data_IF_319236947374
#
_entry.id   IF_319236947374
#
_cell.length_a   1.000
_cell.length_b   1.000
_cell.length_c   1.000
_cell.angle_alpha   90.00
_cell.angle_beta   90.00
_cell.angle_gamma   90.00
#
_symmetry.space_group_name_H-M   'P 1'
#
loop_
_entity.id
_entity.type
_entity.pdbx_description
1 polymer ?
#
# COMPACT_ATOMS: atom_id res chain seq x y z
N UNK A 1 17.26 -31.07 -38.51
CA UNK A 1 16.04 -30.40 -39.16
C UNK A 1 14.69 -31.16 -38.77
N UNK A 2 13.89 -29.56 -38.44
CA UNK A 2 12.78 -29.40 -37.78
C UNK A 2 11.53 -30.60 -38.20
N UNK A 3 10.68 -31.34 -37.48
CA UNK A 3 9.30 -29.84 -37.30
C UNK A 3 8.25 -30.76 -36.00
N UNK A 4 7.77 -30.35 -35.87
CA UNK A 4 6.09 -30.76 -35.22
C UNK A 4 6.02 -31.51 -33.98
N UNK A 5 5.92 -30.74 -32.99
CA UNK A 5 5.35 -31.04 -31.91
C UNK A 5 4.02 -30.20 -31.52
N UNK A 6 2.91 -29.97 -31.93
CA UNK A 6 1.86 -29.10 -31.31
C UNK A 6 0.37 -29.92 -30.91
N UNK A 7 -0.32 -29.59 -29.68
CA UNK A 7 -1.10 -29.49 -29.33
C UNK A 7 -2.05 -30.87 -29.05
N UNK A 8 -2.58 -31.55 -27.88
CA UNK A 8 -3.35 -31.40 -26.83
C UNK A 8 -3.48 -32.45 -25.69
N UNK A 9 -4.20 -31.89 -24.63
CA UNK A 9 -4.35 -32.20 -23.37
C UNK A 9 -3.73 -31.67 -22.05
N UNK A 10 -4.08 -31.12 -21.54
CA UNK A 10 -5.11 -31.12 -20.25
C UNK A 10 -4.54 -31.76 -19.24
N UNK A 11 -3.92 -30.79 -18.60
CA UNK A 11 -4.30 -30.65 -16.88
C UNK A 11 -2.91 -29.52 -16.62
N UNK A 12 -3.67 -28.45 -15.54
CA UNK A 12 -2.77 -28.00 -15.35
C UNK A 12 -2.91 -28.76 -13.54
N UNK A 13 -1.57 -29.32 -13.11
CA UNK A 13 -0.83 -29.52 -11.91
C UNK A 13 0.45 -28.61 -11.42
N UNK A 14 0.14 -28.35 -10.00
CA UNK A 14 1.51 -27.85 -9.35
C UNK A 14 1.24 -26.55 -8.71
N UNK A 15 0.33 -25.79 -8.55
CA UNK A 15 -0.13 -24.80 -7.76
C UNK A 15 0.56 -25.17 -6.55
N UNK A 16 2.24 -25.10 -6.36
CA UNK A 16 2.64 -25.69 -4.84
C UNK A 16 2.13 -24.32 -4.26
N UNK A 17 1.32 -24.86 -3.76
CA UNK A 17 0.50 -24.23 -2.41
C UNK A 17 1.76 -24.37 -1.50
N UNK A 18 2.37 -23.17 -1.07
CA UNK A 18 2.94 -23.36 0.08
C UNK A 18 2.27 -22.51 1.47
N UNK A 19 1.16 -23.44 1.70
CA UNK A 19 0.62 -23.90 2.89
C UNK A 19 1.42 -24.72 3.63
N UNK A 20 2.67 -24.31 4.24
CA UNK A 20 3.02 -24.47 5.91
C UNK A 20 2.34 -23.63 6.46
N UNK A 21 1.03 -23.93 6.75
CA UNK A 21 0.64 -23.45 8.29
C UNK A 21 1.63 -23.79 9.01
N UNK A 22 2.80 -22.60 9.20
CA UNK A 22 3.25 -22.56 10.44
C UNK A 22 2.92 -23.48 11.69
N UNK A 23 2.47 -24.35 12.24
CA UNK A 23 1.75 -25.12 13.06
C UNK A 23 2.39 -24.36 14.14
N UNK A 24 2.08 -23.22 14.95
CA UNK A 24 2.27 -22.64 16.31
C UNK A 24 1.66 -23.27 17.36
N UNK A 25 1.57 -24.81 17.47
CA UNK A 25 0.78 -25.74 18.37
C UNK A 25 2.12 -27.17 18.82
N UNK A 26 3.02 -26.72 18.53
CA UNK A 26 3.65 -27.64 19.98
C UNK A 26 4.67 -27.19 20.40
N UNK A 27 5.18 -26.24 20.85
CA UNK A 27 5.71 -25.87 21.28
C UNK A 27 5.64 -25.15 23.06
N UNK A 28 4.39 -25.09 23.33
CA UNK A 28 3.91 -24.64 24.78
C UNK A 28 3.93 -25.60 25.93
N UNK A 29 4.68 -27.06 25.72
CA UNK A 29 4.30 -27.93 26.51
C UNK A 29 6.08 -28.12 27.35
N UNK A 30 7.17 -27.47 26.75
CA UNK A 30 8.17 -27.77 26.64
C UNK A 30 9.06 -26.81 28.13
N UNK A 31 8.11 -26.14 28.25
CA UNK A 31 8.60 -25.25 30.00
C UNK A 31 7.40 -25.78 30.67
N UNK A 32 7.26 -26.00 31.90
CA UNK A 32 5.59 -26.14 32.68
C UNK A 32 5.74 -25.13 33.32
N UNK A 33 4.80 -23.98 32.51
CA UNK A 33 4.09 -22.80 33.31
C UNK A 33 2.82 -22.61 33.01
N UNK A 34 2.11 -23.12 34.04
CA UNK A 34 0.73 -23.11 34.35
C UNK A 34 0.54 -21.79 35.08
N UNK A 35 -1.00 -21.68 34.02
CA UNK A 35 -1.11 -19.98 34.83
C UNK A 35 -1.72 -19.97 36.75
N UNK A 36 -1.44 -21.46 37.14
CA UNK A 36 -1.88 -21.09 38.61
C UNK A 36 -0.82 -22.56 39.11
N UNK A 37 -0.03 -23.13 38.56
CA UNK A 37 0.49 -24.32 38.34
C UNK A 37 2.02 -24.00 38.71
N UNK A 38 2.35 -23.53 39.82
CA UNK A 38 3.40 -23.89 40.45
C UNK A 38 3.87 -25.05 40.57
N UNK A 39 4.55 -25.90 39.42
CA UNK A 39 5.55 -26.55 39.37
C UNK A 39 6.98 -26.57 40.00
N UNK A 40 7.49 -25.86 41.38
CA UNK A 40 7.92 -25.64 42.01
C UNK A 40 8.73 -26.92 42.89
N UNK A 41 9.76 -27.26 42.47
CA UNK A 41 10.39 -28.18 43.02
C UNK A 41 9.43 -29.80 43.37
N UNK A 42 10.20 -31.07 43.14
CA UNK A 42 9.47 -32.08 43.80
C UNK A 42 8.52 -31.69 44.68
N UNK A 43 7.51 -32.20 44.07
CA UNK A 43 6.11 -32.09 45.45
C UNK A 43 6.66 -33.32 46.56
N UNK A 44 7.06 -32.24 47.76
CA UNK A 44 7.09 -32.86 49.30
C UNK A 44 6.78 -34.29 49.56
N UNK A 45 8.36 -35.02 50.27
CA UNK A 45 7.79 -35.99 50.80
C UNK A 45 6.53 -36.46 51.29
N UNK A 46 6.34 -35.67 51.90
CA UNK A 46 5.08 -35.99 52.99
C UNK A 46 4.04 -36.02 52.20
N UNK A 47 3.51 -35.27 51.21
CA UNK A 47 2.41 -35.79 49.95
C UNK A 47 2.26 -36.66 49.39
N UNK A 48 3.06 -37.28 49.02
CA UNK A 48 3.52 -38.49 48.57
C UNK A 48 3.22 -39.64 49.35
N UNK A 49 3.76 -39.88 50.81
CA UNK A 49 3.66 -40.89 51.79
C UNK A 49 2.12 -40.41 52.07
N UNK A 50 1.40 -39.62 52.41
CA UNK A 50 0.23 -39.03 52.60
C UNK A 50 -0.56 -39.80 51.43
N UNK A 51 -0.04 -39.49 50.05
CA UNK A 51 -1.33 -39.87 49.09
C UNK A 51 -1.25 -41.55 49.61
N UNK A 52 -0.49 -42.05 49.53
CA UNK A 52 -0.03 -43.88 49.57
C UNK A 52 -0.54 -44.62 51.26
N UNK A 53 -0.78 -43.56 51.67
CA UNK A 53 -1.77 -43.76 53.29
C UNK A 53 -2.98 -43.68 52.66
N UNK A 54 -2.83 -42.47 52.44
CA UNK A 54 -4.65 -42.51 52.02
C UNK A 54 -5.86 -43.34 51.07
N UNK A 55 -4.52 -44.46 50.10
CA UNK A 55 -4.76 -45.12 49.37
C UNK A 55 -5.35 -46.34 50.31
N UNK A 56 -5.11 -46.49 51.39
CA UNK A 56 -4.70 -47.73 52.18
C UNK A 56 -5.95 -47.69 53.75
N UNK A 57 -5.67 -46.05 54.09
CA UNK A 57 -5.99 -46.32 55.13
C UNK A 57 -7.20 -45.24 55.52
N UNK A 58 -7.53 -44.10 54.34
CA UNK A 58 -8.21 -42.88 54.42
C UNK A 58 -7.87 -41.98 54.73
N UNK A 59 -8.41 -40.93 55.20
CA UNK A 59 -7.82 -39.85 55.82
C UNK A 59 -7.27 -39.80 57.26
N UNK A 60 -7.82 -40.58 58.27
CA UNK A 60 -7.53 -41.15 59.93
C UNK A 60 -5.91 -41.68 59.36
N UNK A 61 -5.53 -42.22 58.08
CA UNK A 61 -4.16 -43.04 58.28
C UNK A 61 -3.18 -41.40 58.62
N UNK A 62 -3.40 -40.85 57.93
CA UNK A 62 -2.49 -39.70 58.11
C UNK A 62 -2.43 -38.74 59.09
N UNK A 63 -3.73 -39.15 59.98
CA UNK A 63 -3.47 -38.34 61.43
C UNK A 63 -3.34 -39.47 62.59
N UNK A 64 -3.26 -40.58 62.23
CA UNK A 64 -3.07 -42.13 62.92
C UNK A 64 -1.46 -41.44 62.66
N UNK A 65 -0.84 -41.65 61.95
CA UNK A 65 0.46 -41.94 61.59
C UNK A 65 1.37 -40.61 62.34
N UNK A 66 0.66 -39.37 62.03
CA UNK A 66 1.48 -38.15 62.84
C UNK A 66 1.42 -37.70 64.04
N UNK A 67 0.18 -38.16 64.38
CA UNK A 67 -0.34 -38.38 66.39
C UNK A 67 0.79 -39.30 66.57
N UNK A 68 0.64 -40.90 66.04
CA UNK A 68 1.54 -41.86 66.55
C UNK A 68 3.01 -41.46 66.75
N UNK A 69 3.99 -41.30 65.61
CA UNK A 69 4.99 -40.82 65.46
C UNK A 69 5.38 -39.53 66.48
N UNK A 70 4.37 -38.63 66.68
CA UNK A 70 4.65 -37.17 67.47
C UNK A 70 4.86 -37.84 69.49
N UNK A 71 3.54 -38.72 68.80
CA UNK A 71 3.42 -39.86 70.88
C UNK A 71 4.69 -40.92 70.87
N UNK A 72 5.46 -41.36 69.54
CA UNK A 72 6.05 -42.06 69.61
C UNK A 72 7.78 -41.31 69.96
N UNK A 73 8.08 -40.30 69.54
CA UNK A 73 9.05 -39.72 69.94
C UNK A 73 8.85 -39.02 71.08
N UNK A 74 7.88 -38.83 72.05
CA UNK A 74 7.96 -38.02 73.07
C UNK A 74 8.35 -39.39 74.31
N UNK A 75 7.38 -40.42 73.80
CA UNK A 75 7.88 -41.81 74.85
C UNK A 75 8.68 -42.76 74.62
N UNK A 76 9.87 -42.09 73.96
CA UNK A 76 11.28 -42.43 73.83
C UNK A 76 12.44 -41.33 73.89
N UNK A 77 11.89 -40.39 74.60
CA UNK A 77 12.64 -39.00 75.02
C UNK A 77 13.35 -38.60 74.45
N UNK A 78 13.06 -38.79 73.16
CA UNK A 78 14.20 -37.48 71.99
C UNK A 78 13.39 -36.72 72.14
N UNK A 79 12.78 -35.82 72.73
CA UNK A 79 12.12 -34.65 72.62
C UNK A 79 12.10 -34.38 73.96
N UNK A 80 12.83 -33.88 75.30
CA UNK A 80 12.69 -34.03 76.40
C UNK A 80 12.38 -32.28 76.13
N UNK A 81 11.13 -32.36 77.46
CA UNK A 81 9.99 -31.04 77.78
C UNK A 81 11.23 -30.25 78.12
N UNK A 82 11.62 -29.26 78.31
CA UNK A 82 12.55 -28.43 79.09
C UNK A 82 12.46 -26.76 78.48
N UNK A 83 12.49 -26.01 79.55
CA UNK A 83 12.21 -24.56 79.25
C UNK A 83 12.83 -24.18 77.49
N UNK A 84 13.90 -24.74 76.96
CA UNK A 84 14.32 -24.47 75.70
C UNK A 84 12.87 -25.11 74.48
N UNK A 85 13.02 -26.25 75.19
CA UNK A 85 11.86 -26.68 73.60
C UNK A 85 10.33 -25.97 74.02
N UNK A 86 10.13 -25.07 75.06
CA UNK A 86 8.65 -24.31 74.94
C UNK A 86 9.28 -22.89 73.90
N UNK A 87 10.44 -22.68 74.07
CA UNK A 87 10.56 -21.28 73.30
C UNK A 87 10.94 -21.59 71.67
N UNK A 88 11.34 -23.21 71.16
CA UNK A 88 11.52 -23.70 70.04
C UNK A 88 10.20 -23.61 69.60
N UNK A 89 8.97 -24.53 70.41
CA UNK A 89 7.59 -24.21 69.78
C UNK A 89 7.11 -22.94 69.38
N UNK A 90 7.35 -21.96 70.64
CA UNK A 90 7.00 -20.30 70.28
C UNK A 90 7.47 -20.10 69.05
N UNK A 91 8.45 -19.63 69.08
CA UNK A 91 9.63 -19.78 67.33
C UNK A 91 8.79 -20.11 66.28
N UNK A 92 8.55 -21.69 66.28
CA UNK A 92 8.07 -22.10 65.25
C UNK A 92 6.60 -22.03 64.62
N UNK A 93 6.17 -21.17 65.71
CA UNK A 93 4.36 -20.91 65.43
C UNK A 93 4.63 -19.25 64.96
N UNK A 94 5.36 -18.29 65.89
CA UNK A 94 5.45 -17.19 65.24
C UNK A 94 6.14 -16.92 63.64
N UNK A 95 6.90 -18.14 63.35
CA UNK A 95 7.26 -18.34 62.01
C UNK A 95 6.48 -18.85 60.71
N UNK A 96 5.18 -19.47 61.17
CA UNK A 96 4.34 -20.26 60.59
C UNK A 96 3.07 -19.03 60.64
N UNK A 97 3.25 -18.11 61.30
CA UNK A 97 2.16 -17.22 61.65
C UNK A 97 3.08 -15.69 60.27
N UNK A 98 4.15 -15.79 60.41
CA UNK A 98 5.14 -14.53 59.84
C UNK A 98 4.97 -15.36 58.21
N UNK A 99 4.92 -16.47 57.68
CA UNK A 99 4.90 -17.39 56.69
C UNK A 99 3.59 -16.83 56.43
N UNK A 100 2.35 -17.29 56.94
CA UNK A 100 0.77 -17.01 56.32
C UNK A 100 0.59 -16.00 55.89
N UNK A 101 1.19 -14.55 56.68
CA UNK A 101 1.01 -13.15 56.27
C UNK A 101 1.90 -12.51 54.78
N UNK A 102 3.09 -13.22 54.96
CA UNK A 102 4.43 -12.85 54.19
C UNK A 102 3.88 -13.32 52.72
N UNK A 103 3.36 -14.21 52.86
CA UNK A 103 3.06 -15.50 51.79
C UNK A 103 2.42 -14.76 50.51
N UNK A 104 1.34 -14.12 50.97
CA UNK A 104 0.39 -13.25 49.55
C UNK A 104 1.12 -12.38 49.40
N UNK A 105 1.32 -11.69 50.12
CA UNK A 105 2.30 -10.66 49.61
C UNK A 105 3.57 -10.55 48.28
N UNK A 106 3.99 -11.73 48.79
CA UNK A 106 5.24 -12.05 47.92
C UNK A 106 4.87 -12.85 46.60
N UNK A 107 4.27 -13.78 46.81
CA UNK A 107 3.24 -14.49 45.50
C UNK A 107 2.61 -13.08 44.86
N UNK A 108 1.84 -12.49 45.43
CA UNK A 108 1.66 -11.37 43.68
C UNK A 108 2.49 -10.76 43.80
N UNK A 109 3.57 -9.99 44.06
CA UNK A 109 4.68 -9.78 43.55
C UNK A 109 5.22 -10.20 42.48
N UNK A 110 5.47 -11.52 42.67
CA UNK A 110 6.07 -12.45 41.86
C UNK A 110 5.32 -12.54 40.76
N UNK A 111 3.66 -12.77 40.60
CA UNK A 111 3.18 -13.28 39.52
C UNK A 111 2.75 -11.44 39.23
N UNK A 112 3.18 -10.49 39.58
CA UNK A 112 3.05 -9.42 38.98
C UNK A 112 4.64 -8.86 37.83
N UNK A 113 5.49 -9.23 38.33
CA UNK A 113 6.58 -9.36 37.15
C UNK A 113 6.55 -9.99 36.57
N UNK A 114 6.16 -11.59 37.11
CA UNK A 114 6.10 -12.22 35.54
C UNK A 114 5.05 -12.22 34.43
N UNK A 115 3.87 -11.80 35.25
CA UNK A 115 3.11 -10.66 34.11
C UNK A 115 3.49 -9.81 33.36
N UNK A 116 4.40 -8.96 33.55
CA UNK A 116 5.34 -8.05 33.14
C UNK A 116 6.30 -8.26 31.71
N UNK A 117 6.78 -8.99 32.65
CA UNK A 117 8.01 -9.69 31.84
C UNK A 117 7.03 -10.84 30.33
N UNK A 118 5.80 -11.11 30.36
CA UNK A 118 4.94 -11.79 29.58
C UNK A 118 4.39 -10.52 28.38
N UNK A 119 3.87 -9.41 28.98
CA UNK A 119 3.98 -8.37 28.30
C UNK A 119 4.32 -7.64 27.62
N UNK A 120 5.72 -7.27 28.10
CA UNK A 120 6.71 -7.22 27.19
C UNK A 120 7.32 -8.05 26.32
N UNK A 121 7.15 -9.00 26.32
CA UNK A 121 7.51 -10.06 25.55
C UNK A 121 6.47 -10.44 24.13
N UNK A 122 5.09 -10.64 24.73
CA UNK A 122 4.41 -10.46 23.82
C UNK A 122 3.96 -8.58 22.95
N UNK A 123 4.55 -7.64 23.43
CA UNK A 123 4.60 -6.70 22.64
C UNK A 123 5.94 -6.45 21.70
N UNK A 124 6.84 -6.74 22.66
CA UNK A 124 7.70 -6.91 21.31
C UNK A 124 7.87 -8.17 20.45
N UNK A 125 7.20 -9.03 19.86
CA UNK A 125 6.46 -9.96 19.46
C UNK A 125 5.63 -9.20 18.10
N UNK A 126 4.33 -8.52 18.72
CA UNK A 126 3.37 -7.83 17.78
C UNK A 126 4.46 -6.55 17.13
N UNK A 127 5.57 -6.12 17.97
CA UNK A 127 6.22 -4.85 17.07
C UNK A 127 7.05 -5.36 15.88
N UNK A 128 7.46 -6.48 16.28
CA UNK A 128 8.54 -7.34 15.12
C UNK A 128 7.41 -8.06 13.86
N UNK A 129 6.27 -8.57 14.26
CA UNK A 129 5.73 -8.76 13.38
C UNK A 129 4.87 -7.36 12.66
N UNK A 130 4.41 -6.60 13.47
CA UNK A 130 4.11 -5.27 12.29
C UNK A 130 5.69 -4.66 11.63
N UNK A 131 6.71 -4.62 12.03
CA UNK A 131 7.52 -4.36 11.09
C UNK A 131 8.15 -5.09 9.72
N UNK A 132 7.87 -6.32 10.07
CA UNK A 132 8.11 -7.82 9.08
C UNK A 132 7.00 -7.54 7.70
N UNK A 133 5.69 -7.01 8.33
CA UNK A 133 4.74 -6.71 7.23
C UNK A 133 4.94 -5.51 6.68
N UNK A 134 5.43 -4.35 6.90
CA UNK A 134 5.47 -3.80 6.56
C UNK A 134 6.85 -3.71 5.44
N UNK A 135 7.60 -4.58 5.63
CA UNK A 135 8.84 -4.31 5.55
C UNK A 135 8.33 -5.64 3.70
N UNK A 136 7.58 -6.38 4.21
CA UNK A 136 7.04 -7.09 3.09
C UNK A 136 5.84 -6.52 2.18
N UNK A 137 5.13 -5.53 2.34
CA UNK A 137 4.42 -4.67 1.55
C UNK A 137 5.23 -4.04 1.10
N UNK A 138 6.45 -3.15 1.49
CA UNK A 138 7.12 -2.06 1.17
C UNK A 138 7.55 -3.21 -0.88
N UNK A 139 8.49 -4.34 0.00
CA UNK A 139 9.09 -4.82 -1.00
C UNK A 139 8.05 -5.53 -2.41
N UNK A 140 6.69 -6.29 -1.83
CA UNK A 140 5.88 -6.47 -2.69
C UNK A 140 5.52 -5.30 -3.90
N UNK A 141 5.27 -3.85 -3.21
CA UNK A 141 5.45 -2.57 -4.49
C UNK A 141 6.68 -2.88 -5.26
N UNK A 142 8.04 -2.80 -4.97
CA UNK A 142 9.26 -2.76 -5.83
C UNK A 142 8.61 -4.41 -6.99
N UNK A 143 8.27 -5.16 -6.23
CA UNK A 143 8.04 -6.16 -7.52
C UNK A 143 7.32 -5.96 -8.92
N UNK A 144 6.38 -5.17 -9.40
CA UNK A 144 6.00 -4.86 -10.16
C UNK A 144 6.58 -3.49 -10.89
N UNK A 145 7.49 -2.77 -10.34
CA UNK A 145 8.58 -1.57 -11.20
C UNK A 145 9.26 -2.39 -11.66
N UNK A 146 10.33 -3.54 -11.31
CA UNK A 146 10.87 -4.13 -12.04
C UNK A 146 10.83 -5.26 -13.51
N UNK A 147 9.18 -5.09 -13.11
CA UNK A 147 8.27 -5.69 -14.50
C UNK A 147 8.45 -5.03 -15.67
N UNK A 148 7.18 -3.57 -15.01
CA UNK A 148 7.59 -2.48 -16.04
C UNK A 148 9.12 -2.02 -16.72
N UNK A 149 10.01 -2.16 -15.67
CA UNK A 149 11.65 -1.46 -16.50
C UNK A 149 11.91 -1.94 -18.12
N UNK A 150 11.58 -3.08 -18.21
CA UNK A 150 11.60 -3.26 -19.84
C UNK A 150 10.67 -2.47 -20.89
N UNK A 151 9.26 -2.28 -20.42
CA UNK A 151 8.18 -1.56 -20.94
C UNK A 151 8.56 -0.16 -20.89
N UNK A 152 9.09 0.56 -20.11
CA UNK A 152 10.08 1.70 -20.03
C UNK A 152 11.00 2.08 -21.14
N UNK A 153 11.75 1.06 -21.42
CA UNK A 153 12.84 1.29 -22.31
C UNK A 153 12.69 0.93 -23.87
N UNK A 154 11.41 0.10 -23.92
CA UNK A 154 11.05 -0.07 -25.43
C UNK A 154 9.91 1.37 -25.53
N UNK A 155 9.36 2.36 -24.60
CA UNK A 155 8.49 3.60 -24.56
C UNK A 155 9.72 4.39 -25.20
N UNK A 156 10.78 4.37 -24.27
CA UNK A 156 11.84 5.48 -24.17
C UNK A 156 12.20 5.64 -25.90
N UNK A 157 12.43 4.00 -26.30
CA UNK A 157 12.95 3.76 -27.62
C UNK A 157 12.25 4.28 -28.98
N UNK A 158 10.43 3.98 -28.82
CA UNK A 158 9.82 4.42 -29.48
C UNK A 158 9.63 6.00 -29.69
N UNK A 159 9.38 6.89 -28.66
CA UNK A 159 9.42 8.60 -28.30
C UNK A 159 10.51 8.62 -29.33
N UNK A 160 11.79 8.29 -29.36
CA UNK A 160 12.91 8.82 -29.97
C UNK A 160 12.95 8.89 -31.78
N UNK A 161 12.66 7.48 -31.72
CA UNK A 161 12.43 7.34 -33.66
C UNK A 161 10.86 8.27 -33.43
N UNK A 162 10.00 8.55 -32.91
CA UNK A 162 8.81 9.27 -33.17
C UNK A 162 8.90 11.14 -33.21
N UNK A 163 10.07 11.08 -32.25
CA UNK A 163 10.10 12.78 -32.43
C UNK A 163 11.36 12.68 -33.60
N UNK A 164 11.94 12.05 -34.07
CA UNK A 164 12.92 11.36 -35.48
C UNK A 164 11.93 12.17 -36.39
N UNK A 165 11.15 11.49 -36.76
CA UNK A 165 10.07 11.17 -37.92
C UNK A 165 9.00 12.81 -37.39
N UNK A 166 8.99 12.94 -36.56
CA UNK A 166 8.37 14.74 -36.33
C UNK A 166 9.10 15.05 -36.95
N UNK A 167 9.87 15.37 -36.29
CA UNK A 167 11.12 16.22 -36.77
C UNK A 167 10.88 16.37 -38.73
N UNK A 168 11.66 15.12 -39.29
CA UNK A 168 11.69 15.20 -40.38
C UNK A 168 10.33 15.84 -41.15
N UNK A 169 9.27 15.21 -40.76
CA UNK A 169 7.79 15.90 -41.09
C UNK A 169 7.54 17.26 -41.15
N UNK A 170 8.12 18.03 -40.02
CA UNK A 170 8.04 19.47 -39.85
C UNK A 170 8.99 20.07 -40.82
N UNK A 171 9.90 19.67 -41.11
CA UNK A 171 11.34 20.24 -42.14
C UNK A 171 10.51 20.12 -43.56
N UNK A 172 9.85 18.90 -43.84
CA UNK A 172 9.16 18.84 -45.21
C UNK A 172 7.85 20.05 -45.47
N UNK A 173 7.11 20.19 -44.14
CA UNK A 173 6.05 20.96 -44.13
C UNK A 173 6.25 22.43 -43.89
N UNK A 174 7.66 22.40 -43.45
CA UNK A 174 8.05 24.34 -43.24
C UNK A 174 8.77 24.25 -45.28
N UNK A 175 9.39 23.98 -46.03
CA UNK A 175 9.66 24.04 -47.16
C UNK A 175 8.61 24.22 -48.08
N UNK A 176 7.77 22.83 -48.06
CA UNK A 176 6.16 23.19 -48.60
C UNK A 176 5.28 24.64 -48.38
N UNK A 177 5.30 24.77 -47.17
CA UNK A 177 4.61 26.32 -47.16
C UNK A 177 5.58 27.28 -47.50
N UNK A 178 6.82 27.15 -47.84
CA UNK A 178 7.68 28.64 -47.87
C UNK A 178 7.44 28.49 -49.60
N UNK A 179 7.69 27.20 -50.32
CA UNK A 179 7.10 27.28 -52.01
C UNK A 179 5.96 27.48 -52.13
N UNK A 180 4.87 27.29 -51.37
CA UNK A 180 3.66 27.43 -51.52
C UNK A 180 3.35 29.23 -51.22
N UNK A 181 3.75 29.63 -50.28
CA UNK A 181 4.03 30.63 -50.25
C UNK A 181 3.90 31.96 -51.50
N UNK A 182 5.45 31.50 -51.54
CA UNK A 182 6.14 31.88 -53.17
C UNK A 182 4.89 32.18 -54.48
N UNK A 183 4.40 31.25 -54.44
CA UNK A 183 3.67 31.22 -55.46
C UNK A 183 2.39 31.74 -55.61
N UNK A 184 1.16 31.34 -54.14
CA UNK A 184 0.43 32.36 -53.71
C UNK A 184 0.84 33.87 -53.95
N UNK A 185 2.03 34.39 -53.91
CA UNK A 185 2.32 36.03 -53.66
C UNK A 185 2.35 35.70 -55.51
N UNK A 186 2.72 35.39 -55.97
CA UNK A 186 2.71 35.83 -57.58
C UNK A 186 1.23 35.84 -57.94
N UNK A 187 0.24 34.72 -57.77
CA UNK A 187 -0.92 34.97 -58.09
C UNK A 187 -1.38 36.01 -57.57
N UNK A 188 -1.14 36.43 -56.19
CA UNK A 188 -1.97 37.61 -55.88
C UNK A 188 -1.60 39.01 -56.61
N UNK A 189 0.04 38.87 -56.83
CA UNK A 189 0.46 40.31 -57.66
C UNK A 189 -0.04 40.34 -59.10
N UNK A 190 -0.27 39.00 -59.57
CA UNK A 190 -1.21 39.07 -60.93
C UNK A 190 -2.57 39.79 -60.77
N UNK A 191 -3.48 39.08 -59.87
CA UNK A 191 -4.58 39.62 -59.59
C UNK A 191 -4.91 41.20 -59.14
N UNK A 192 -3.73 41.69 -57.72
CA UNK A 192 -3.76 42.85 -58.20
C UNK A 192 -3.37 43.79 -59.23
N UNK A 193 -2.23 43.48 -60.40
CA UNK A 193 -2.16 44.07 -61.50
C UNK A 193 -3.06 43.88 -62.35
N UNK A 194 -4.07 42.89 -62.20
CA UNK A 194 -5.66 43.26 -63.36
C UNK A 194 -6.14 43.95 -62.59
N UNK A 195 -6.04 44.62 -61.02
CA UNK A 195 -7.06 44.93 -60.65
C UNK A 195 -6.81 46.65 -61.08
N UNK A 196 -5.28 47.00 -60.59
CA UNK A 196 -5.41 48.23 -61.01
C UNK A 196 -5.18 48.61 -62.40
N UNK A 197 -4.91 47.61 -63.51
CA UNK A 197 -5.17 47.74 -64.93
C UNK A 197 -6.21 48.16 -64.97
N UNK A 198 -7.69 47.93 -64.74
CA UNK A 198 -9.23 47.93 -64.77
C UNK A 198 -9.52 48.64 -64.15
N UNK A 199 -8.87 49.40 -63.17
CA UNK A 199 -9.40 50.91 -62.25
C UNK A 199 -8.94 51.76 -62.85
N UNK A 200 -7.61 51.44 -63.55
CA UNK A 200 -6.90 52.40 -64.73
C UNK A 200 -7.15 53.06 -66.06
N UNK A 201 -8.03 51.73 -66.26
CA UNK A 201 -8.77 51.75 -67.62
C UNK A 201 -10.31 52.39 -67.55
N UNK A 202 -10.91 52.12 -66.64
CA UNK A 202 -11.97 52.88 -66.01
C UNK A 202 -12.16 54.44 -66.04
N UNK A 203 -10.64 54.62 -65.13
CA UNK A 203 -10.91 55.82 -64.93
C UNK A 203 -10.26 57.10 -65.95
N UNK A 204 -9.13 56.16 -66.72
CA UNK A 204 -8.84 57.05 -68.08
C UNK A 204 -10.29 57.21 -69.10
N UNK A 205 -11.00 55.82 -69.20
CA UNK A 205 -11.77 56.30 -70.32
C UNK A 205 -12.76 57.23 -69.56
N UNK A 206 -13.38 57.63 -68.39
CA UNK A 206 -14.19 58.33 -67.91
C UNK A 206 -13.65 59.40 -68.18
N UNK A 207 -12.54 59.60 -67.82
CA UNK A 207 -11.67 61.16 -68.62
C UNK A 207 -11.62 61.68 -69.24
N UNK A 208 -11.25 60.34 -70.63
CA UNK A 208 -11.31 60.98 -71.90
C UNK A 208 -12.87 61.03 -72.07
N UNK A 209 -13.83 60.64 -71.78
CA UNK A 209 -14.58 60.56 -71.97
C UNK A 209 -15.68 62.25 -71.56
N UNK A 210 -15.35 62.38 -70.41
CA UNK A 210 -15.33 64.31 -70.09
C UNK A 210 -15.10 64.74 -71.09
N UNK A 211 -13.84 64.86 -70.99
CA UNK A 211 -12.96 65.88 -72.12
C UNK A 211 -13.45 65.76 -73.86
N UNK A 212 -14.23 64.90 -74.64
CA UNK A 212 -14.44 64.59 -75.59
C UNK A 212 -15.87 65.15 -75.54
N UNK A 213 -16.31 65.55 -74.71
CA UNK A 213 -18.09 65.97 -74.67
C UNK A 213 -17.63 67.87 -74.91
N UNK A 214 -17.74 68.03 -75.80
CA UNK A 214 -17.67 69.45 -76.15
C UNK A 214 -19.00 70.54 -75.79
N UNK A 215 -19.08 71.55 -74.79
CA UNK A 215 -20.34 72.34 -74.65
C UNK A 215 -21.74 72.30 -75.65
N UNK A 216 -21.06 72.24 -76.66
CA UNK A 216 -22.33 72.34 -77.91
C UNK A 216 -22.67 71.37 -78.12
N UNK A 217 -22.12 70.39 -78.17
CA UNK A 217 -22.73 68.37 -78.25
C UNK A 217 -23.72 68.69 -76.86
N UNK A 218 -23.25 68.63 -75.45
CA UNK A 218 -24.01 69.38 -74.62
C UNK A 218 -25.60 69.63 -74.66
N UNK A 219 -25.73 70.76 -75.06
CA UNK A 219 -26.49 71.75 -75.76
C UNK A 219 -27.43 70.85 -76.73
N UNK A 220 -26.73 70.19 -77.87
CA UNK A 220 -27.81 69.48 -78.65
C UNK A 220 -28.27 67.63 -78.35
N UNK A 221 -27.68 67.37 -77.42
CA UNK A 221 -27.85 65.94 -76.49
C UNK A 221 -29.20 66.71 -75.52
N UNK A 222 -29.04 67.84 -75.39
CA UNK A 222 -30.11 68.42 -73.83
C UNK A 222 -31.73 68.37 -74.62
N UNK A 223 -31.47 69.02 -76.25
CA UNK A 223 -32.34 68.95 -77.63
C UNK A 223 -33.04 67.54 -77.99
N UNK A 224 -31.65 66.73 -77.84
CA UNK A 224 -32.33 65.78 -78.25
C UNK A 224 -33.30 65.01 -77.13
N UNK A 225 -32.98 64.80 -76.03
CA UNK A 225 -33.57 64.61 -74.91
C UNK A 225 -35.01 65.06 -74.61
N UNK A 226 -35.02 66.38 -75.12
CA UNK A 226 -36.42 67.28 -74.63
C UNK A 226 -37.05 66.58 -76.16
N UNK A 227 -36.52 66.52 -77.35
CA UNK A 227 -37.46 65.71 -78.40
C UNK A 227 -37.86 64.27 -77.90
N UNK A 228 -37.16 63.74 -77.46
CA UNK A 228 -37.76 62.60 -76.80
C UNK A 228 -38.16 62.12 -75.70
N UNK A 229 -38.22 62.93 -75.02
CA UNK A 229 -39.42 63.81 -73.80
C UNK A 229 -40.76 63.57 -74.42
N UNK A 230 -40.59 65.04 -75.56
CA UNK A 230 -42.07 64.95 -76.26
C UNK A 230 -42.95 63.85 -76.96
N UNK A 231 -41.85 62.72 -77.20
CA UNK A 231 -42.35 61.37 -77.82
C UNK A 231 -43.02 60.59 -76.90
N UNK A 232 -41.97 60.83 -76.05
CA UNK A 232 -42.42 59.98 -74.79
C UNK A 232 -43.73 60.17 -74.13
N UNK A 233 -44.19 61.46 -73.82
CA UNK A 233 -45.37 62.26 -73.46
C UNK A 233 -46.49 62.21 -74.05
N UNK A 234 -47.22 61.10 -73.47
CA UNK A 234 -48.58 61.22 -74.84
C UNK A 234 -49.40 62.83 -74.10
N UNK A 235 -50.15 63.49 -75.19
CA UNK A 235 -50.44 64.52 -75.27
C UNK A 235 -51.12 65.21 -74.33
#
# INVERSE_FOLDING_TARGET
NQAVFSLKCLARPGLVALNRSFSTSDSRNRFGIDPTGIKVMPTDFFSQVRAELFKKTGESGTWCLGIGLGAYILSKEYLVLHEETLLAVVLLSTMAWLYKKAGPTVSQLLDDYAQEILEQLNQGRIAKMAQLEEEIKLQESVEPMLKVGKDVFEIIRENNVMELEHEYRSRLHQVHNEVKKRLDYQVELEDLKKRLLQEHIVTWVKDAVIKSITPAQEKQTITQCIKELKTLAPA
#
